data_IF_338698635507
#
_entry.id   IF_338698635507
#
_cell.length_a   1.000
_cell.length_b   1.000
_cell.length_c   1.000
_cell.angle_alpha   90.00
_cell.angle_beta   90.00
_cell.angle_gamma   90.00
#
_symmetry.space_group_name_H-M   'P 1'
#
loop_
_entity.id
_entity.type
_entity.pdbx_description
1 polymer ?
#
# COMPACT_ATOMS: atom_id res chain seq x y z
N UNK A 1 -7.66 20.54 -0.46
CA UNK A 1 -6.37 20.92 0.32
C UNK A 1 -6.40 20.39 1.22
N UNK A 2 -6.02 19.09 1.45
CA UNK A 2 -5.36 18.84 2.72
C UNK A 2 -3.94 18.98 2.85
N UNK A 3 -4.07 19.42 3.76
CA UNK A 3 -2.38 20.19 4.77
C UNK A 3 -1.65 19.01 4.75
N UNK A 4 -0.54 18.53 4.00
CA UNK A 4 0.20 17.38 4.36
C UNK A 4 0.61 17.25 5.82
N UNK A 5 0.76 16.72 6.50
CA UNK A 5 0.63 16.01 8.13
C UNK A 5 2.34 16.48 8.38
N UNK A 6 2.58 17.63 9.21
CA UNK A 6 4.00 17.98 8.93
C UNK A 6 4.56 17.40 10.38
N UNK A 7 5.74 17.43 10.64
CA UNK A 7 6.48 16.95 12.02
C UNK A 7 5.62 18.22 13.11
N UNK A 8 5.90 19.04 12.83
CA UNK A 8 5.12 20.12 13.62
C UNK A 8 3.77 20.10 13.96
N UNK A 9 2.99 19.62 13.32
CA UNK A 9 1.51 19.43 13.20
C UNK A 9 1.54 18.35 14.07
N UNK A 10 2.39 17.24 13.93
CA UNK A 10 2.17 15.41 14.05
C UNK A 10 3.00 15.92 15.99
N UNK A 11 3.67 16.63 15.91
CA UNK A 11 4.29 17.37 17.70
C UNK A 11 3.18 18.20 18.16
N UNK A 12 2.67 18.70 17.78
CA UNK A 12 1.18 19.37 18.46
C UNK A 12 -0.15 18.71 18.60
N UNK A 13 -0.17 17.78 17.63
CA UNK A 13 -1.01 16.99 18.29
C UNK A 13 -1.10 15.85 19.38
N UNK A 14 0.21 15.68 19.69
CA UNK A 14 0.67 14.44 20.77
C UNK A 14 0.10 14.70 21.82
N UNK A 15 -0.60 13.82 22.54
CA UNK A 15 -1.50 14.11 23.99
C UNK A 15 -2.86 14.19 23.46
N UNK A 16 -3.74 15.14 22.14
CA UNK A 16 -4.99 14.53 21.86
C UNK A 16 -5.20 13.50 20.71
N UNK A 17 -5.32 12.58 21.21
CA UNK A 17 -5.58 10.60 20.52
C UNK A 17 -6.61 11.10 19.37
N UNK A 18 -7.79 12.12 19.49
CA UNK A 18 -8.73 11.90 18.33
C UNK A 18 -8.47 12.71 17.82
N UNK A 19 -7.52 14.03 17.72
CA UNK A 19 -7.03 14.75 16.67
C UNK A 19 -6.12 13.78 15.53
N UNK A 20 -5.07 13.64 16.63
CA UNK A 20 -3.56 13.12 15.73
C UNK A 20 -4.27 12.14 15.11
N UNK A 21 -5.26 11.13 15.80
CA UNK A 21 -5.45 10.11 14.54
C UNK A 21 -6.35 10.03 13.85
N UNK A 22 -7.26 11.62 13.82
CA UNK A 22 -8.09 11.63 12.29
C UNK A 22 -7.04 12.53 11.37
N UNK A 23 -5.97 12.84 11.75
CA UNK A 23 -4.87 13.46 10.68
C UNK A 23 -4.03 12.58 10.02
N UNK A 24 -3.37 11.63 10.92
CA UNK A 24 -3.06 10.40 10.37
C UNK A 24 -3.76 9.61 9.45
N UNK A 25 -4.95 9.16 9.97
CA UNK A 25 -5.79 8.54 8.87
C UNK A 25 -6.34 9.72 7.51
N UNK A 26 -6.33 10.85 7.55
CA UNK A 26 -7.13 11.41 6.54
C UNK A 26 -5.56 11.26 5.76
N UNK A 27 -4.30 11.92 6.21
CA UNK A 27 -3.04 11.73 4.95
C UNK A 27 -2.76 9.90 4.90
N UNK A 28 -2.90 9.21 5.58
CA UNK A 28 -2.16 7.74 4.90
C UNK A 28 -3.35 6.95 4.64
N UNK A 29 -4.53 7.24 4.95
CA UNK A 29 -5.99 6.05 4.62
C UNK A 29 -5.76 5.48 2.85
N UNK A 30 -5.55 6.72 2.38
CA UNK A 30 -5.73 6.28 1.12
C UNK A 30 -4.37 5.50 0.24
N UNK A 31 -3.30 6.29 0.99
CA UNK A 31 -2.04 5.41 0.70
C UNK A 31 -2.26 3.94 0.99
N UNK A 32 -2.59 3.62 2.16
CA UNK A 32 -2.24 2.05 2.45
C UNK A 32 -3.38 1.37 1.36
N UNK A 33 -4.38 2.14 1.52
CA UNK A 33 -5.47 1.13 0.76
C UNK A 33 -4.79 1.27 -0.51
N UNK A 34 -4.34 2.21 -1.71
CA UNK A 34 -4.24 2.15 -2.74
C UNK A 34 -2.42 1.23 -2.84
N UNK A 35 -1.97 1.03 -1.87
CA UNK A 35 -1.03 -0.26 -1.47
C UNK A 35 -1.25 -1.58 -1.78
N UNK A 36 -2.32 -1.76 -1.06
CA UNK A 36 -3.23 -3.07 -0.44
C UNK A 36 -4.13 -3.48 -1.88
N UNK A 37 -4.54 -2.47 -2.33
CA UNK A 37 -5.49 -2.23 -3.64
C UNK A 37 -4.29 -3.12 -4.76
N UNK A 38 -3.52 -2.36 -5.17
CA UNK A 38 -1.85 -2.68 -5.97
C UNK A 38 -1.62 -4.63 -5.14
N UNK A 39 -1.18 -4.82 -4.52
CA UNK A 39 -1.18 -5.91 -3.93
C UNK A 39 -2.24 -7.40 -4.31
N UNK A 40 -3.58 -6.65 -4.67
CA UNK A 40 -4.22 -7.48 -4.84
C UNK A 40 -5.36 -8.31 -3.60
N UNK A 41 -5.05 -8.20 -2.72
CA UNK A 41 -5.35 -8.00 -1.21
C UNK A 41 -7.35 -8.23 -2.00
N UNK A 42 -7.57 -9.03 -1.46
CA UNK A 42 -9.15 -9.21 -1.75
C UNK A 42 -10.46 -8.38 -0.97
N UNK A 43 -10.01 -7.68 0.59
CA UNK A 43 -10.84 -7.23 0.73
C UNK A 43 -9.75 -5.99 1.52
N UNK A 44 -9.39 -4.67 0.76
CA UNK A 44 -8.16 -4.00 1.10
C UNK A 44 -9.13 -2.81 1.97
N UNK A 45 -9.95 -2.80 2.00
CA UNK A 45 -10.97 -1.62 2.65
C UNK A 45 -11.17 -2.31 4.26
N UNK A 46 -11.17 -3.57 4.02
CA UNK A 46 -11.25 -3.92 5.76
C UNK A 46 -9.79 -3.96 6.45
N UNK A 47 -8.58 -4.85 5.61
CA UNK A 47 -7.12 -4.85 5.84
C UNK A 47 -6.76 -3.15 6.51
N UNK A 48 -7.27 -1.93 5.50
CA UNK A 48 -6.72 -0.83 5.74
C UNK A 48 -7.48 -0.49 6.93
N UNK A 49 -8.40 -0.63 7.43
CA UNK A 49 -9.16 -0.37 8.77
C UNK A 49 -8.55 -1.13 10.38
N UNK A 50 -8.22 -2.41 9.96
CA UNK A 50 -7.02 -2.81 10.90
C UNK A 50 -5.60 -2.38 10.92
N UNK A 51 -5.02 -1.92 9.99
CA UNK A 51 -4.21 -1.27 10.25
C UNK A 51 -3.90 0.10 10.79
N UNK A 52 -5.15 0.43 10.68
CA UNK A 52 -5.21 2.16 11.03
C UNK A 52 -5.64 1.28 13.12
N UNK A 53 -6.02 0.38 13.18
CA UNK A 53 -6.39 -0.14 14.53
C UNK A 53 -5.41 -0.95 15.64
N UNK A 54 -4.21 -1.06 14.52
CA UNK A 54 -3.35 -1.44 14.99
C UNK A 54 -2.07 -0.25 15.04
N UNK A 55 -2.15 0.57 13.93
CA UNK A 55 -0.98 1.73 14.59
C UNK A 55 -2.03 2.76 15.94
N UNK A 56 -3.41 3.05 15.87
CA UNK A 56 -3.99 3.90 17.09
C UNK A 56 -3.21 4.07 18.34
N UNK A 57 -3.21 2.44 19.05
CA UNK A 57 -2.53 2.43 20.37
C UNK A 57 -0.83 2.77 20.34
N UNK A 58 -0.62 3.23 19.65
CA UNK A 58 1.16 3.38 19.31
C UNK A 58 0.98 4.62 18.38
N UNK A 59 0.57 5.32 18.24
CA UNK A 59 0.77 6.61 17.69
C UNK A 59 1.10 7.52 18.52
N UNK A 60 2.05 7.57 19.94
CA UNK A 60 2.32 8.54 20.97
C UNK A 60 3.58 7.96 20.97
N UNK A 61 3.60 6.81 20.87
CA UNK A 61 4.96 6.16 21.14
C UNK A 61 6.06 6.16 19.97
N UNK A 62 6.02 6.71 18.80
CA UNK A 62 6.09 6.73 17.44
C UNK A 62 7.51 8.02 17.65
N UNK A 63 8.63 7.47 16.95
CA UNK A 63 9.76 8.87 17.07
C UNK A 63 9.53 8.85 15.53
N UNK A 64 11.05 9.14 15.35
CA UNK A 64 11.31 10.01 14.07
C UNK A 64 10.46 10.56 13.15
N UNK A 65 9.04 11.78 13.84
CA UNK A 65 8.16 12.21 12.82
C UNK A 65 7.57 11.67 12.01
N UNK A 66 7.10 12.61 11.00
CA UNK A 66 6.13 11.82 9.91
C UNK A 66 6.69 10.56 8.94
N UNK A 67 8.47 11.05 9.52
CA UNK A 67 8.97 9.72 8.42
C UNK A 67 9.11 8.25 8.97
N UNK A 68 9.04 8.24 10.27
CA UNK A 68 8.79 7.13 11.44
C UNK A 68 7.50 6.57 11.01
N UNK A 69 6.47 7.31 11.39
CA UNK A 69 4.91 7.12 11.31
C UNK A 69 4.78 6.74 9.73
N UNK A 70 5.12 6.84 9.19
CA UNK A 70 5.08 6.36 7.56
C UNK A 70 5.82 5.00 7.80
N UNK A 71 6.82 4.58 7.94
CA UNK A 71 7.48 3.62 7.71
C UNK A 71 6.69 2.49 8.69
N UNK A 72 6.42 2.97 9.91
CA UNK A 72 5.29 2.39 10.95
C UNK A 72 4.22 2.05 10.23
N UNK A 73 3.03 2.83 9.97
CA UNK A 73 2.05 2.20 9.22
C UNK A 73 2.09 1.36 8.18
N UNK A 74 3.04 1.34 7.45
CA UNK A 74 3.34 0.64 5.88
C UNK A 74 4.10 -0.60 6.30
N UNK A 75 4.88 -0.58 7.64
CA UNK A 75 5.24 -1.74 8.35
C UNK A 75 4.22 -3.25 8.85
N UNK A 76 3.32 -2.19 9.61
CA UNK A 76 1.74 -2.88 9.53
C UNK A 76 0.84 -3.40 8.32
N UNK A 77 0.80 -2.88 7.38
CA UNK A 77 0.61 -2.63 6.47
C UNK A 77 0.77 -4.09 5.26
N UNK A 78 1.85 -3.81 5.62
CA UNK A 78 2.99 -5.35 4.61
C UNK A 78 2.51 -6.13 5.60
N UNK A 79 2.57 -6.45 6.91
CA UNK A 79 2.29 -7.55 7.77
C UNK A 79 1.22 -7.91 7.93
N UNK A 80 0.24 -7.09 7.59
CA UNK A 80 -1.26 -8.02 7.68
C UNK A 80 -1.12 -8.34 5.87
N UNK A 81 -1.00 -7.28 4.99
CA UNK A 81 -1.14 -7.91 3.49
C UNK A 81 -0.34 -9.84 3.59
N UNK A 82 1.24 -9.94 4.01
CA UNK A 82 1.46 -11.12 4.01
C UNK A 82 0.62 -12.06 4.83
N UNK A 83 0.14 -12.00 5.82
CA UNK A 83 -1.07 -12.55 6.56
C UNK A 83 -2.27 -12.96 5.51
N UNK A 84 -2.34 -12.16 5.26
CA UNK A 84 -4.17 -12.34 4.70
C UNK A 84 -3.56 -13.00 3.05
N UNK A 85 -2.56 -13.12 2.38
CA UNK A 85 -1.80 -14.18 1.25
C UNK A 85 -1.86 -15.56 1.95
N UNK A 86 -1.13 -15.61 3.30
CA UNK A 86 -0.83 -16.95 3.85
C UNK A 86 -2.36 -17.48 3.89
N UNK A 87 -3.02 -17.31 4.84
CA UNK A 87 -4.32 -16.99 4.88
C UNK A 87 -5.18 -18.03 3.63
N UNK A 88 -5.20 -17.19 2.46
CA UNK A 88 -5.52 -17.60 1.67
C UNK A 88 -4.93 -18.73 1.01
N UNK A 89 -3.41 -19.00 0.69
CA UNK A 89 -2.55 -20.32 0.50
C UNK A 89 -2.77 -21.35 1.15
N UNK A 90 -3.51 -21.19 2.50
CA UNK A 90 -3.41 -22.27 3.58
C UNK A 90 -5.13 -22.88 3.34
N UNK A 91 -5.74 -22.00 3.05
CA UNK A 91 -7.66 -22.52 2.86
C UNK A 91 -7.71 -23.81 1.53
N UNK A 92 -8.44 -24.81 2.08
CA UNK A 92 -8.61 -25.78 1.00
C UNK A 92 -9.07 -24.73 -0.14
N UNK A 93 -9.03 -25.78 -1.76
CA UNK A 93 -9.55 -25.10 -2.51
C UNK A 93 -11.43 -25.50 -2.49
N UNK A 94 -12.07 -25.20 -1.56
CA UNK A 94 -13.46 -25.07 -1.86
C UNK A 94 -13.64 -24.48 -2.65
N UNK A 95 -13.91 -24.48 -3.98
CA UNK A 95 -14.79 -23.80 -5.13
C UNK A 95 -16.12 -24.63 -4.91
N UNK A 96 -16.82 -23.62 -4.15
CA UNK A 96 -18.22 -23.33 -4.10
C UNK A 96 -18.54 -22.35 -5.15
N UNK A 97 -19.09 -22.72 -6.44
CA UNK A 97 -19.47 -21.35 -7.34
C UNK A 97 -20.85 -20.75 -6.53
N UNK A 98 -20.44 -19.40 -5.84
CA UNK A 98 -22.19 -19.06 -5.15
C UNK A 98 -21.88 -17.73 -5.93
N UNK A 99 -22.66 -18.19 -7.12
CA UNK A 99 -23.19 -16.62 -8.06
C UNK A 99 -24.27 -15.64 -7.61
N UNK A 100 -24.73 -16.03 -6.12
CA UNK A 100 -25.55 -14.87 -5.10
C UNK A 100 -24.26 -14.14 -3.82
N UNK A 101 -23.00 -14.44 -3.92
CA UNK A 101 -21.74 -13.86 -3.35
C UNK A 101 -21.45 -12.60 -4.02
N UNK A 102 -21.74 -12.17 -4.71
CA UNK A 102 -21.04 -10.87 -5.98
C UNK A 102 -21.78 -9.53 -5.77
N UNK A 103 -21.89 -9.78 -4.47
CA UNK A 103 -22.56 -8.26 -3.68
C UNK A 103 -20.71 -7.21 -3.44
N UNK A 104 -20.69 -6.38 -4.69
CA UNK A 104 -20.07 -5.59 -4.71
C UNK A 104 -20.71 -4.35 -4.49
N UNK A 105 -20.85 -4.65 -3.11
CA UNK A 105 -20.96 -3.05 -2.75
C UNK A 105 -20.04 -1.54 -3.03
N UNK A 106 -20.83 -1.43 -3.64
CA UNK A 106 -20.90 -0.19 -4.64
C UNK A 106 -19.83 1.09 -3.45
N UNK A 107 -18.53 1.24 -3.46
CA UNK A 107 -17.73 1.49 -2.57
C UNK A 107 -17.81 2.85 -3.05
N UNK A 108 -17.89 3.53 -1.68
CA UNK A 108 -18.49 5.22 -1.48
C UNK A 108 -17.58 6.31 -3.00
N UNK A 109 -17.95 7.23 -3.39
CA UNK A 109 -17.42 7.52 -4.43
C UNK A 109 -16.41 8.44 -3.77
N UNK A 110 -16.26 8.60 -2.50
CA UNK A 110 -14.90 9.11 -1.91
C UNK A 110 -13.86 7.89 -1.32
N UNK A 111 -14.02 6.68 -1.54
CA UNK A 111 -12.96 5.63 -1.60
C UNK A 111 -12.33 5.44 -2.88
N UNK A 112 -13.30 5.83 -4.13
CA UNK A 112 -13.40 5.67 -5.52
C UNK A 112 -12.19 6.77 -6.02
N UNK A 113 -12.60 8.12 -5.30
CA UNK A 113 -11.72 9.07 -5.39
C UNK A 113 -10.36 8.92 -5.04
N UNK A 114 -10.42 8.25 -3.54
CA UNK A 114 -8.82 7.68 -3.22
C UNK A 114 -7.90 6.70 -3.92
N UNK A 115 -8.81 5.58 -4.35
CA UNK A 115 -8.48 4.84 -5.39
C UNK A 115 -7.78 5.27 -6.82
N UNK A 116 -7.85 6.37 -6.94
CA UNK A 116 -7.22 6.95 -8.46
C UNK A 116 -6.26 7.83 -8.22
N UNK A 117 -5.60 7.08 -7.58
CA UNK A 117 -3.89 7.03 -7.58
C UNK A 117 -3.35 6.81 -8.19
N UNK A 118 -3.45 5.47 -9.02
CA UNK A 118 -3.08 4.59 -9.89
C UNK A 118 -4.19 4.70 -10.65
N UNK A 119 -4.01 5.09 -12.17
CA UNK A 119 -5.00 4.43 -13.18
C UNK A 119 -4.89 3.10 -13.37
N UNK A 120 -5.82 2.02 -13.80
CA UNK A 120 -5.79 1.13 -14.16
C UNK A 120 -4.66 0.42 -15.08
N UNK A 121 -4.42 1.33 -15.91
CA UNK A 121 -2.99 0.57 -16.74
C UNK A 121 -1.69 0.74 -15.75
N UNK A 122 -1.72 1.65 -15.12
CA UNK A 122 -0.32 1.45 -14.23
C UNK A 122 -0.95 0.12 -13.33
N UNK A 123 -1.81 -0.20 -12.93
CA UNK A 123 -2.15 -1.80 -12.22
C UNK A 123 -1.91 -2.68 -12.73
N UNK A 124 -2.07 -3.23 -14.66
CA UNK A 124 -2.03 -3.95 -15.14
C UNK A 124 -0.28 -3.69 -15.18
N UNK A 125 0.31 -2.81 -15.45
CA UNK A 125 1.40 -2.98 -15.65
C UNK A 125 2.43 -3.68 -14.23
N UNK A 126 2.05 -3.74 -13.56
CA UNK A 126 2.30 -4.54 -12.19
C UNK A 126 2.18 -5.82 -12.61
N UNK A 127 1.27 -5.95 -13.10
CA UNK A 127 1.24 -7.50 -13.01
C UNK A 127 2.60 -8.70 -13.87
N UNK A 128 2.94 -8.06 -14.57
CA UNK A 128 4.22 -8.19 -15.72
C UNK A 128 5.79 -8.26 -14.63
N UNK A 129 5.49 -7.94 -13.39
CA UNK A 129 6.75 -7.84 -12.65
C UNK A 129 6.41 -8.72 -11.70
N UNK A 130 8.04 -9.61 -11.10
CA UNK A 130 7.91 -10.08 -9.84
C UNK A 130 7.37 -9.93 -8.72
N UNK A 131 6.77 -10.80 -7.02
CA UNK A 131 6.36 -10.23 -6.29
C UNK A 131 7.73 -9.07 -5.61
N UNK A 132 8.66 -9.46 -5.62
CA UNK A 132 10.14 -8.24 -4.47
C UNK A 132 9.66 -7.38 -6.04
N UNK A 133 9.86 -7.91 -7.30
CA UNK A 133 9.61 -6.14 -7.78
C UNK A 133 8.35 -5.60 -7.88
N UNK A 134 7.47 -5.97 -7.74
CA UNK A 134 6.39 -5.23 -7.98
C UNK A 134 6.05 -4.62 -6.43
N UNK A 135 6.45 -5.16 -5.27
CA UNK A 135 6.60 -4.96 -3.85
C UNK A 135 7.15 -3.43 -3.87
N UNK A 136 8.72 -3.49 -4.42
CA UNK A 136 9.25 -2.42 -4.20
C UNK A 136 8.91 -1.41 -5.00
N UNK A 137 7.96 -1.49 -6.16
CA UNK A 137 7.68 -0.08 -7.27
C UNK A 137 6.56 0.11 -6.47
N UNK A 138 5.90 -0.63 -5.76
CA UNK A 138 4.19 -0.35 -4.90
C UNK A 138 4.57 0.48 -3.93
N UNK A 139 5.70 -0.19 -2.71
CA UNK A 139 5.90 0.84 -1.66
C UNK A 139 6.84 2.21 -2.10
N UNK A 140 7.61 2.15 -3.11
CA UNK A 140 8.19 3.52 -3.45
C UNK A 140 7.63 4.26 -4.18
N UNK A 141 6.52 4.30 -4.96
CA UNK A 141 5.50 4.87 -5.86
C UNK A 141 4.24 5.24 -5.37
N UNK A 142 3.83 4.04 -4.83
CA UNK A 142 2.36 4.41 -3.78
C UNK A 142 2.70 4.66 -2.80
N UNK A 143 3.21 4.52 -1.81
CA UNK A 143 3.52 4.48 -0.60
C UNK A 143 4.61 5.37 -0.40
N UNK A 144 5.30 6.17 -1.49
CA UNK A 144 5.80 7.38 -1.64
C UNK A 144 7.29 6.96 -0.39
N UNK A 145 7.84 5.56 0.19
CA UNK A 145 8.85 5.33 1.05
C UNK A 145 10.10 5.52 -0.01
N UNK A 146 11.63 5.74 1.31
CA UNK A 146 12.40 5.87 0.62
C UNK A 146 13.34 4.51 0.69
N UNK A 147 13.89 4.34 -0.51
CA UNK A 147 14.64 3.25 -0.35
C UNK A 147 15.16 2.13 1.30
N UNK A 148 15.90 2.92 2.25
CA UNK A 148 15.88 2.69 3.38
C UNK A 148 14.50 2.06 4.01
N UNK A 149 13.52 2.81 4.08
CA UNK A 149 12.19 2.47 4.77
C UNK A 149 12.00 1.03 3.54
N UNK A 150 11.62 1.07 2.36
CA UNK A 150 11.47 0.35 1.67
C UNK A 150 12.63 -1.12 1.97
N UNK A 151 13.66 -1.19 2.26
CA UNK A 151 14.49 -2.28 2.89
C UNK A 151 14.20 -2.74 4.01
N UNK A 152 13.80 -1.87 4.88
CA UNK A 152 13.37 -2.07 6.38
C UNK A 152 11.86 -2.89 6.09
N UNK A 153 11.20 -2.57 5.93
CA UNK A 153 9.75 -2.97 5.71
C UNK A 153 10.00 -5.14 4.86
N UNK A 154 10.69 -4.93 3.87
CA UNK A 154 10.74 -5.87 3.20
C UNK A 154 12.25 -6.46 3.88
N UNK A 155 13.02 -6.41 4.61
CA UNK A 155 13.98 -6.77 5.11
C UNK A 155 15.21 -7.25 4.19
N UNK A 156 15.26 -6.31 3.22
CA UNK A 156 16.35 -6.70 2.43
C UNK A 156 17.54 -5.14 2.42
N UNK A 157 19.22 -5.24 1.97
CA UNK A 157 19.82 -4.44 2.13
C UNK A 157 18.97 -3.59 1.04
N UNK A 158 19.71 -1.56 1.11
CA UNK A 158 19.20 -0.76 0.12
C UNK A 158 19.53 -0.98 -0.97
N UNK A 159 20.97 -1.68 -1.28
CA UNK A 159 21.69 -2.55 -2.76
C UNK A 159 20.37 -3.46 -3.63
N UNK A 160 19.86 -4.11 -2.39
CA UNK A 160 19.14 -5.32 -3.14
C UNK A 160 17.80 -4.74 -4.14
N UNK A 161 16.90 -3.25 -2.53
CA UNK A 161 16.11 -2.75 -3.09
C UNK A 161 16.31 -1.86 -4.26
N UNK A 162 17.61 -0.96 -4.12
CA UNK A 162 17.96 -0.33 -6.30
C UNK A 162 17.76 -1.36 -6.90
N UNK A 163 18.37 -2.79 -6.92
CA UNK A 163 18.33 -3.82 -7.67
C UNK A 163 17.05 -4.02 -8.08
N UNK A 164 16.40 -4.45 -7.24
CA UNK A 164 14.53 -4.87 -7.97
C UNK A 164 13.98 -3.49 -8.32
N UNK A 165 14.13 -2.54 -7.83
CA UNK A 165 13.76 -1.06 -8.84
C UNK A 165 14.41 -1.13 -10.01
N UNK A 166 15.81 -1.14 -10.46
CA UNK A 166 16.14 -1.10 -11.45
C UNK A 166 15.60 -2.07 -12.59
N UNK A 167 15.51 -3.10 -12.07
CA UNK A 167 15.21 -4.38 -12.71
C UNK A 167 13.92 -4.44 -13.14
N UNK A 168 12.72 -4.03 -11.87
CA UNK A 168 10.83 -3.82 -12.09
C UNK A 168 11.18 -2.56 -13.49
N UNK A 169 12.07 -1.75 -13.62
CA UNK A 169 11.67 -0.57 -14.45
C UNK A 169 12.48 -1.14 -15.54
N UNK A 170 13.18 -1.71 -16.02
CA UNK A 170 13.22 -2.49 -17.14
C UNK A 170 12.58 -3.39 -17.50
N UNK A 171 11.95 -4.28 -17.11
CA UNK A 171 10.79 -5.42 -17.27
C UNK A 171 9.50 -4.00 -17.97
N UNK A 172 9.42 -3.74 -16.99
CA UNK A 172 8.31 -2.53 -17.33
C UNK A 172 8.20 -1.54 -19.08
N UNK A 173 9.59 -0.91 -18.83
CA UNK A 173 10.50 -0.69 -20.22
C UNK A 173 10.03 -1.03 -21.43
N UNK A 174 10.44 -2.33 -21.21
CA UNK A 174 10.50 -3.45 -22.25
C UNK A 174 8.71 -3.98 -22.99
N UNK A 175 7.95 -3.80 -22.00
CA UNK A 175 6.59 -4.14 -21.83
C UNK A 175 5.92 -3.29 -22.64
N UNK A 176 6.24 -1.98 -22.17
CA UNK A 176 5.95 -0.48 -22.88
C UNK A 176 5.97 -0.60 -24.45
N UNK A 177 7.37 -0.93 -24.77
CA UNK A 177 7.87 -0.77 -26.00
C UNK A 177 7.06 -1.76 -26.58
N UNK A 178 6.83 -2.93 -26.49
CA UNK A 178 6.52 -3.75 -27.01
C UNK A 178 4.44 -3.59 -27.45
N UNK A 179 4.15 -3.08 -26.68
CA UNK A 179 2.81 -2.02 -26.45
C UNK A 179 2.51 -1.15 -28.02
N UNK A 180 3.50 -0.15 -27.96
CA UNK A 180 3.71 0.53 -28.80
C UNK A 180 4.03 -0.34 -30.03
N UNK A 181 4.70 -1.34 -30.82
CA UNK A 181 4.78 -2.13 -31.58
C UNK A 181 3.71 -3.25 -32.23
N UNK A 182 2.76 -3.11 -31.54
CA UNK A 182 1.72 -4.42 -31.34
C UNK A 182 0.40 -3.43 -31.45
N UNK A 183 0.42 -1.71 -31.41
CA UNK A 183 -1.16 -1.39 -31.86
C UNK A 183 -0.94 -0.75 -33.31
N UNK A 184 -1.86 -1.67 -34.18
CA UNK A 184 -2.20 -1.09 -35.14
C UNK A 184 -2.20 0.67 -35.56
#
# INVERSE_FOLDING_TARGET
MTDALTDEALHALKGNNAELFGAVYQTFAGQVLGYLTAKGVPDPEAITQDVFLAVLPRLDDISGGVHGLRTFIFSVAHARMVDEHRKQSRAPEYHEFDPERDTREVSSAEAEAMVLLAPKEVMNLLDYLGDDQREVLTLRIVAGLTVEQVAEIMGKSDGAVKQLQRRALITLREHSAVKEYVSP
#
